data_IF_225983830902
#
_entry.id   IF_225983830902
#
_cell.length_a   1.000
_cell.length_b   1.000
_cell.length_c   1.000
_cell.angle_alpha   90.00
_cell.angle_beta   90.00
_cell.angle_gamma   90.00
#
_symmetry.space_group_name_H-M   'P 1'
#
loop_
_entity.id
_entity.type
_entity.pdbx_description
1 polymer ?
#
# COMPACT_ATOMS: atom_id res chain seq x y z
N UNK A 1 -18.23 22.80 0.60
CA UNK A 1 -17.09 22.77 0.11
C UNK A 1 -15.96 21.51 1.19
N UNK A 2 -15.98 20.30 1.18
CA UNK A 2 -15.37 19.68 1.75
C UNK A 2 -13.98 19.17 1.12
N UNK A 3 -12.69 19.94 1.78
CA UNK A 3 -11.61 19.86 1.37
C UNK A 3 -11.31 18.74 1.67
N UNK A 4 -11.19 17.85 1.28
CA UNK A 4 -10.76 16.17 1.58
C UNK A 4 -9.73 16.21 2.12
N UNK A 5 -8.96 15.76 2.98
CA UNK A 5 -8.10 16.03 4.00
C UNK A 5 -7.04 14.86 3.36
N UNK A 6 -5.85 15.84 2.57
CA UNK A 6 -5.08 14.64 1.60
C UNK A 6 -3.96 14.63 2.42
N UNK A 7 -3.71 14.34 3.87
CA UNK A 7 -2.66 14.44 4.98
C UNK A 7 -3.32 13.48 6.09
N UNK A 8 -4.22 12.35 6.10
CA UNK A 8 -4.47 11.62 6.71
C UNK A 8 -3.54 10.40 6.25
N UNK A 9 -2.50 10.48 5.34
CA UNK A 9 -2.07 9.48 4.45
C UNK A 9 -0.91 8.90 4.93
N UNK A 10 -0.82 9.64 5.94
CA UNK A 10 0.94 9.09 7.00
C UNK A 10 -0.27 8.32 8.09
N UNK A 11 0.41 6.84 8.21
CA UNK A 11 1.51 6.16 7.71
C UNK A 11 1.41 4.80 8.03
N UNK A 12 0.93 4.19 7.21
CA UNK A 12 1.41 2.82 6.97
C UNK A 12 3.61 2.52 6.83
N UNK A 13 3.25 1.71 8.33
CA UNK A 13 4.72 1.47 8.62
C UNK A 13 5.04 0.58 7.28
N UNK A 14 6.49 0.92 6.66
CA UNK A 14 7.23 -0.21 5.40
C UNK A 14 6.81 -1.70 6.21
N UNK A 15 6.98 -1.96 7.30
CA UNK A 15 6.69 -3.30 7.90
C UNK A 15 5.18 -3.48 8.03
N UNK A 16 4.19 -2.76 7.79
CA UNK A 16 2.76 -2.88 7.94
C UNK A 16 2.37 -3.38 6.18
N UNK A 17 3.17 -2.14 5.77
CA UNK A 17 2.81 -2.89 3.80
C UNK A 17 3.37 -3.58 3.93
N UNK A 18 4.29 -4.40 4.17
CA UNK A 18 5.32 -5.57 4.24
C UNK A 18 4.26 -6.80 4.33
N UNK A 19 4.21 -6.98 5.65
CA UNK A 19 3.04 -7.94 5.95
C UNK A 19 1.89 -8.19 5.38
N UNK A 20 0.89 -6.74 5.04
CA UNK A 20 -0.06 -6.57 4.23
C UNK A 20 0.15 -7.66 2.77
N UNK A 21 1.45 -7.65 1.98
CA UNK A 21 2.01 -7.70 0.81
C UNK A 21 2.27 -9.49 1.08
N UNK A 22 3.02 -9.67 1.81
CA UNK A 22 3.07 -11.44 2.08
C UNK A 22 2.08 -12.05 1.90
N UNK A 23 1.32 -11.34 2.60
CA UNK A 23 -0.63 -12.13 2.56
C UNK A 23 -1.06 -12.45 1.06
N UNK A 24 -0.41 -11.61 0.25
CA UNK A 24 -1.02 -11.54 -1.22
C UNK A 24 -0.48 -13.01 -2.11
N UNK A 25 -1.54 -13.85 -2.43
CA UNK A 25 -1.06 -14.73 -3.21
C UNK A 25 -2.05 -14.87 -4.93
N UNK A 26 -1.39 -14.72 -5.77
CA UNK A 26 -1.83 -14.45 -6.70
C UNK A 26 -2.84 -15.98 -7.21
N UNK A 27 -3.65 -15.18 -7.73
CA UNK A 27 -4.47 -16.84 -8.19
C UNK A 27 -5.23 -17.98 -7.23
N UNK A 28 -5.26 -17.27 -6.01
CA UNK A 28 -5.98 -17.87 -4.19
C UNK A 28 -6.95 -16.81 -4.15
N UNK A 29 -8.24 -17.49 -4.25
CA UNK A 29 -9.62 -17.37 -3.91
C UNK A 29 -9.59 -16.85 -2.13
N UNK A 30 -9.90 -15.70 -1.96
CA UNK A 30 -9.46 -14.83 -0.87
C UNK A 30 -8.25 -14.28 -0.19
N UNK A 31 -7.62 -14.17 -1.27
CA UNK A 31 -5.68 -13.72 -1.18
C UNK A 31 -5.46 -12.44 -1.97
N UNK A 32 -6.56 -11.88 -3.00
CA UNK A 32 -6.47 -10.90 -3.60
C UNK A 32 -6.42 -9.49 -3.01
N UNK A 33 -5.90 -8.48 -3.82
CA UNK A 33 -5.86 -6.84 -2.50
C UNK A 33 -7.74 -6.82 -2.38
N UNK A 34 -8.45 -7.20 -2.58
CA UNK A 34 -10.14 -6.86 -2.68
C UNK A 34 -10.15 -7.31 -0.84
N UNK A 35 -9.61 -8.69 -0.55
CA UNK A 35 -9.84 -9.55 0.29
C UNK A 35 -8.81 -8.98 1.61
N UNK A 36 -7.36 -8.34 1.20
CA UNK A 36 -6.84 -8.05 1.74
C UNK A 36 -7.42 -6.42 2.32
N UNK A 37 -7.21 -5.50 1.45
CA UNK A 37 -7.74 -3.88 1.79
C UNK A 37 -9.10 -4.51 2.85
N UNK A 38 -10.03 -5.23 2.95
CA UNK A 38 -11.34 -5.49 3.46
C UNK A 38 -10.28 -6.46 5.10
N UNK A 39 -9.88 -7.08 5.32
CA UNK A 39 -9.22 -7.51 6.34
C UNK A 39 -8.39 -6.59 6.98
N UNK A 40 -7.66 -6.18 6.44
CA UNK A 40 -6.87 -5.11 7.44
C UNK A 40 -7.80 -3.47 7.29
N UNK A 41 -8.49 -3.57 7.29
CA UNK A 41 -9.41 -2.22 6.74
C UNK A 41 -8.78 -0.94 6.41
N UNK A 42 -8.08 -1.56 5.11
CA UNK A 42 -7.03 -0.32 4.78
C UNK A 42 -8.24 0.72 3.87
N UNK A 43 -8.40 2.56 4.39
CA UNK A 43 -8.97 3.67 3.95
C UNK A 43 -8.59 3.38 2.56
N UNK A 44 -7.61 3.24 1.56
CA UNK A 44 -7.44 3.56 0.51
C UNK A 44 -8.16 2.15 -0.84
N UNK A 45 -8.38 1.32 0.32
CA UNK A 45 -8.90 -0.15 -0.28
C UNK A 45 -7.77 -1.10 -1.24
N UNK A 46 -8.56 -1.42 -2.12
CA UNK A 46 -7.47 -2.73 -2.80
C UNK A 46 -6.68 -1.91 -3.63
N UNK A 47 -6.96 0.03 -3.93
CA UNK A 47 -5.74 0.52 -5.22
C UNK A 47 -4.73 0.74 -4.39
N UNK A 48 -4.72 1.00 -2.80
CA UNK A 48 -3.30 1.29 -2.32
C UNK A 48 -2.88 0.26 -2.11
N UNK A 49 -3.09 -0.82 -2.07
CA UNK A 49 -2.44 -2.24 -2.05
C UNK A 49 -1.77 -2.16 -3.38
N UNK A 50 -2.72 -2.37 -3.96
CA UNK A 50 -1.90 -2.92 -5.50
C UNK A 50 -0.69 -1.40 -5.95
N UNK A 51 -0.85 -0.20 -5.56
CA UNK A 51 -0.02 0.52 -5.24
C UNK A 51 1.61 0.04 -5.05
N UNK A 52 1.26 -0.06 -3.74
CA UNK A 52 2.28 -0.84 -3.06
C UNK A 52 2.51 -2.03 -3.81
N UNK A 53 2.28 -3.09 -4.07
CA UNK A 53 2.60 -4.01 -4.66
C UNK A 53 3.42 -3.43 -6.21
N UNK A 54 3.02 -2.60 -7.14
CA UNK A 54 3.48 -2.54 -7.93
C UNK A 54 4.86 -1.61 -7.12
N UNK A 55 5.32 -1.34 -6.68
CA UNK A 55 6.43 -0.68 -6.11
C UNK A 55 7.46 -1.39 -4.98
N UNK A 56 6.56 -3.05 -4.85
CA UNK A 56 6.96 -3.58 -3.81
C UNK A 56 8.16 -5.08 -4.72
N UNK A 57 9.11 -4.95 -4.22
CA UNK A 57 10.19 -6.28 -4.78
C UNK A 57 10.76 -7.39 -4.11
N UNK A 58 9.83 -7.64 -2.93
CA UNK A 58 9.68 -8.51 -1.77
C UNK A 58 10.31 -8.55 -0.68
N UNK A 59 11.25 -6.83 -0.77
CA UNK A 59 11.49 -6.50 0.25
C UNK A 59 10.73 -5.43 0.75
N UNK A 60 11.15 -4.87 2.31
CA UNK A 60 10.69 -3.91 3.44
C UNK A 60 11.07 -2.81 2.69
N UNK A 61 12.26 -2.69 2.31
CA UNK A 61 13.20 -1.11 1.87
C UNK A 61 12.61 -0.40 0.99
N UNK A 62 11.96 -1.52 -0.24
CA UNK A 62 11.36 -0.90 -1.37
C UNK A 62 9.66 0.03 -0.92
N UNK A 63 9.03 -0.24 -0.29
CA UNK A 63 7.87 0.33 0.23
C UNK A 63 8.09 1.75 1.25
N UNK A 64 9.74 1.94 1.80
CA UNK A 64 10.15 3.22 2.45
C UNK A 64 10.39 3.98 1.23
N UNK A 65 10.19 3.57 0.10
CA UNK A 65 10.02 5.14 -0.74
C UNK A 65 9.25 6.25 -0.37
N UNK A 66 10.15 6.83 0.60
CA UNK A 66 9.58 8.48 0.83
C UNK A 66 9.17 8.78 -0.26
N UNK A 67 8.32 9.13 -1.12
CA UNK A 67 8.26 10.70 -2.13
C UNK A 67 9.15 11.11 -2.04
N UNK A 68 10.37 10.89 -3.48
CA UNK A 68 11.27 11.54 -3.98
C UNK A 68 10.88 13.03 -5.12
N UNK A 69 9.92 13.36 -3.91
CA UNK A 69 9.86 14.91 -4.64
C UNK A 69 11.22 15.18 -4.54
N UNK A 70 12.00 14.96 -5.88
CA UNK A 70 13.12 15.39 -6.56
C UNK A 70 12.95 14.93 -7.63
N UNK A 71 12.85 15.67 -8.28
CA UNK A 71 12.72 16.07 -10.04
C UNK A 71 13.86 16.96 -9.98
N UNK A 72 14.64 16.07 -10.99
CA UNK A 72 16.08 16.77 -11.36
C UNK A 72 15.47 17.50 -12.51
N UNK A 73 15.43 18.55 -12.64
CA UNK A 73 15.56 19.66 -13.83
C UNK A 73 16.56 19.62 -14.46
#
# INVERSE_FOLDING_TARGET
MHFYSFYEFLSYTSIFKHNVLEGYRSGVYGSGFKSLAKRFKIKGGHMLIKRWYRQWDGTVQSLNRKSRNGRPR
#
